data_IF_882110150455
#
_entry.id   IF_882110150455
#
_cell.length_a   1.000
_cell.length_b   1.000
_cell.length_c   1.000
_cell.angle_alpha   90.00
_cell.angle_beta   90.00
_cell.angle_gamma   90.00
#
_symmetry.space_group_name_H-M   'P 1'
#
loop_
_entity.id
_entity.type
_entity.pdbx_description
1 polymer ?
#
# COMPACT_ATOMS: atom_id res chain seq x y z
N UNK A 1 -16.33 39.60 40.31
CA UNK A 1 -15.56 40.80 40.02
C UNK A 1 -13.99 39.96 40.28
N UNK A 2 -13.34 39.56 39.49
CA UNK A 2 -12.21 40.16 38.93
C UNK A 2 -11.65 38.92 37.57
N UNK A 3 -11.53 39.91 36.95
CA UNK A 3 -11.03 39.56 35.57
C UNK A 3 -9.58 39.07 35.51
N UNK A 4 -9.06 38.30 34.99
CA UNK A 4 -7.87 37.29 34.57
C UNK A 4 -7.59 37.50 33.37
N UNK A 5 -7.56 38.49 32.60
CA UNK A 5 -7.05 38.88 31.61
C UNK A 5 -5.45 38.06 31.40
N UNK A 6 -5.03 36.54 30.19
CA UNK A 6 -3.89 36.67 29.87
C UNK A 6 -3.70 37.07 28.35
N UNK A 7 -2.72 37.79 28.53
CA UNK A 7 -1.89 39.04 27.27
C UNK A 7 -1.02 37.41 26.49
N UNK A 8 -1.29 37.27 24.60
CA UNK A 8 -0.65 36.88 23.87
C UNK A 8 0.54 37.95 23.82
N UNK A 9 2.08 37.04 23.64
CA UNK A 9 3.03 37.81 23.27
C UNK A 9 3.62 37.01 22.40
N UNK A 10 3.47 36.85 20.68
CA UNK A 10 4.12 36.64 19.86
C UNK A 10 5.29 37.42 19.38
N UNK A 11 6.39 36.71 19.75
CA UNK A 11 7.84 37.52 19.62
C UNK A 11 8.18 37.20 17.98
N UNK A 12 7.74 37.84 17.26
CA UNK A 12 8.36 37.78 15.75
C UNK A 12 9.63 38.47 15.50
N UNK A 13 10.62 37.44 15.22
CA UNK A 13 11.83 38.06 15.09
C UNK A 13 12.13 37.49 13.15
N UNK A 14 11.69 38.83 12.35
CA UNK A 14 12.28 39.22 11.23
C UNK A 14 13.58 39.78 11.41
N UNK A 15 14.34 38.87 10.88
CA UNK A 15 15.78 39.41 9.84
C UNK A 15 16.40 39.03 8.99
N UNK A 16 16.19 39.21 7.50
CA UNK A 16 16.80 40.13 6.12
C UNK A 16 17.98 39.53 6.60
N UNK A 17 18.58 39.02 5.58
CA UNK A 17 19.97 39.25 4.56
C UNK A 17 19.44 39.46 3.33
N UNK A 18 19.50 40.73 2.78
CA UNK A 18 19.64 41.17 1.37
C UNK A 18 21.06 40.94 0.83
N UNK A 19 21.28 40.10 0.16
CA UNK A 19 22.03 40.26 -1.05
C UNK A 19 23.70 40.33 -1.03
N UNK A 20 24.20 39.76 -1.68
CA UNK A 20 25.55 40.16 -2.43
C UNK A 20 25.81 39.21 -3.62
N UNK A 21 25.75 40.23 -4.60
CA UNK A 21 25.82 40.58 -6.08
C UNK A 21 27.27 39.60 -6.50
N UNK A 22 27.18 38.70 -7.66
CA UNK A 22 27.76 38.51 -9.61
C UNK A 22 29.19 39.07 -9.11
N UNK A 23 30.10 37.79 -9.58
CA UNK A 23 31.44 38.12 -10.16
C UNK A 23 31.39 37.25 -11.05
N UNK A 24 31.30 37.84 -12.69
CA UNK A 24 32.04 37.61 -13.99
C UNK A 24 32.85 37.22 -14.25
N UNK A 25 33.87 36.62 -15.39
CA UNK A 25 34.00 36.60 -16.12
C UNK A 25 35.37 35.51 -16.59
N UNK A 26 36.03 35.05 -17.49
CA UNK A 26 35.51 35.44 -19.21
C UNK A 26 35.91 34.17 -19.81
N UNK A 27 34.40 34.30 -21.25
CA UNK A 27 35.19 34.27 -22.18
C UNK A 27 35.66 32.56 -22.90
N UNK A 28 34.76 32.20 -23.87
CA UNK A 28 35.41 32.35 -25.58
C UNK A 28 33.97 31.75 -26.08
N UNK A 29 33.72 32.68 -27.57
CA UNK A 29 33.29 32.31 -28.65
C UNK A 29 33.65 31.54 -29.39
N UNK A 30 33.13 30.51 -29.91
CA UNK A 30 32.98 30.96 -31.27
C UNK A 30 31.92 30.21 -32.18
N UNK A 31 30.50 31.35 -32.69
CA UNK A 31 29.48 31.33 -33.64
C UNK A 31 30.16 30.51 -34.50
N UNK A 32 29.29 29.69 -35.35
CA UNK A 32 28.58 30.43 -36.76
C UNK A 32 27.39 29.36 -37.66
N UNK A 33 26.63 30.32 -37.66
CA UNK A 33 25.09 30.46 -38.56
C UNK A 33 25.19 29.20 -39.29
N UNK A 34 23.04 28.94 -39.43
CA UNK A 34 22.57 28.64 -40.80
C UNK A 34 22.80 29.48 -42.39
N UNK A 35 22.66 29.28 -43.45
CA UNK A 35 21.43 29.56 -43.51
C UNK A 35 20.56 28.36 -44.17
N UNK A 36 19.21 27.44 -44.66
CA UNK A 36 18.12 27.84 -44.94
C UNK A 36 17.51 27.32 -46.46
N UNK A 37 16.67 26.83 -46.41
CA UNK A 37 15.68 26.32 -47.40
C UNK A 37 15.45 26.03 -48.69
N UNK A 38 14.87 25.21 -49.46
CA UNK A 38 14.21 24.61 -50.70
C UNK A 38 14.18 23.55 -51.37
N UNK A 39 12.97 23.16 -51.03
CA UNK A 39 11.90 22.99 -51.67
C UNK A 39 12.14 22.39 -53.45
N UNK A 40 11.56 21.43 -53.62
CA UNK A 40 10.35 20.90 -54.88
C UNK A 40 10.45 19.13 -55.02
N UNK A 41 8.72 18.47 -55.04
CA UNK A 41 8.79 18.20 -55.92
C UNK A 41 9.13 16.68 -56.51
N UNK A 42 8.41 15.50 -56.28
CA UNK A 42 6.83 15.48 -57.09
C UNK A 42 6.93 13.70 -57.03
N UNK A 43 5.09 12.85 -56.74
CA UNK A 43 5.44 11.67 -57.39
C UNK A 43 5.49 10.53 -57.56
N UNK A 44 4.41 9.97 -56.41
CA UNK A 44 3.52 9.05 -56.52
C UNK A 44 4.06 7.46 -57.13
N UNK A 45 3.81 6.40 -56.82
CA UNK A 45 3.68 4.87 -57.09
C UNK A 45 2.90 4.19 -55.90
N UNK A 46 1.30 4.35 -56.72
CA UNK A 46 0.16 3.26 -55.80
C UNK A 46 1.39 2.18 -55.64
N UNK A 47 0.96 1.49 -54.53
CA UNK A 47 0.91 -0.04 -54.61
C UNK A 47 -0.20 -0.49 -53.00
N UNK A 48 -1.63 -0.36 -53.30
CA UNK A 48 -2.48 -1.04 -52.64
C UNK A 48 -1.75 -2.27 -52.59
N UNK A 49 -2.08 -3.13 -51.04
CA UNK A 49 -2.06 -4.39 -50.72
C UNK A 49 -2.56 -4.73 -49.20
N UNK A 50 -3.70 -4.86 -49.19
CA UNK A 50 -4.86 -4.67 -47.76
C UNK A 50 -3.77 -5.33 -46.54
N UNK A 51 -3.86 -4.95 -45.72
CA UNK A 51 -3.90 -5.94 -44.32
C UNK A 51 -4.48 -5.26 -43.09
N UNK A 52 -5.39 -5.49 -42.68
CA UNK A 52 -6.68 -5.04 -42.05
C UNK A 52 -6.49 -4.13 -41.09
N UNK A 53 -7.30 -3.23 -40.73
CA UNK A 53 -7.19 -2.13 -39.60
C UNK A 53 -7.36 -2.93 -37.97
N UNK A 54 -6.44 -3.05 -37.19
CA UNK A 54 -7.01 -2.92 -36.26
C UNK A 54 -5.90 -1.33 -36.00
N UNK A 55 -6.85 -0.12 -35.67
CA UNK A 55 -6.39 0.81 -35.07
C UNK A 55 -5.32 0.42 -33.89
N UNK A 56 -4.39 1.10 -33.68
CA UNK A 56 -3.87 0.78 -31.75
C UNK A 56 -5.24 1.75 -30.98
N UNK A 57 -5.79 0.55 -30.64
CA UNK A 57 -5.78 1.17 -28.71
C UNK A 57 -5.37 2.41 -28.35
N UNK A 58 -6.08 3.66 -28.63
CA UNK A 58 -5.25 4.56 -27.82
C UNK A 58 -4.98 4.03 -25.91
N UNK A 59 -3.42 4.62 -25.84
CA UNK A 59 -3.11 4.68 -24.92
C UNK A 59 -3.79 4.90 -23.42
N UNK A 60 -4.84 5.62 -23.34
CA UNK A 60 -5.86 6.26 -22.42
C UNK A 60 -7.05 5.23 -22.06
N UNK A 61 -7.48 4.63 -23.15
CA UNK A 61 -8.56 3.95 -23.09
C UNK A 61 -8.23 2.44 -22.37
N UNK A 62 -7.09 2.24 -22.64
CA UNK A 62 -6.33 1.30 -22.30
C UNK A 62 -5.92 1.31 -20.70
N UNK A 63 -5.86 2.37 -20.42
CA UNK A 63 -5.07 2.78 -18.74
C UNK A 63 -6.59 2.95 -18.59
N UNK A 64 -7.51 3.36 -18.97
CA UNK A 64 -8.97 3.71 -17.73
C UNK A 64 -9.39 2.14 -17.50
N UNK A 65 -9.62 1.24 -18.76
CA UNK A 65 -9.46 0.17 -18.58
C UNK A 65 -8.92 -0.79 -17.04
N UNK A 66 -8.04 -0.67 -17.33
CA UNK A 66 -6.50 -1.38 -16.80
C UNK A 66 -6.99 -0.69 -15.07
N UNK A 67 -7.42 0.78 -14.94
CA UNK A 67 -7.20 1.07 -13.47
C UNK A 67 -9.07 0.24 -12.99
N UNK A 68 -10.21 0.41 -14.05
CA UNK A 68 -11.25 -0.56 -13.70
C UNK A 68 -11.17 -1.53 -13.27
N UNK A 69 -10.15 -2.14 -14.02
CA UNK A 69 -9.98 -3.79 -13.29
C UNK A 69 -9.00 -3.60 -12.44
N UNK A 70 -8.32 -3.00 -11.74
CA UNK A 70 -7.73 -2.78 -10.40
C UNK A 70 -8.62 -2.58 -9.32
N UNK A 71 -9.38 -1.44 -9.39
CA UNK A 71 -10.66 -0.93 -8.80
C UNK A 71 -11.45 -2.50 -8.26
N UNK A 72 -12.26 -3.33 -9.40
CA UNK A 72 -12.72 -4.74 -9.03
C UNK A 72 -11.63 -5.48 -8.55
N UNK A 73 -10.68 -5.76 -8.93
CA UNK A 73 -9.84 -6.59 -8.29
C UNK A 73 -9.88 -5.79 -6.57
N UNK A 74 -9.26 -4.70 -6.63
CA UNK A 74 -9.27 -4.53 -4.79
C UNK A 74 -10.11 -4.31 -4.20
N UNK A 75 -11.39 -4.20 -4.75
CA UNK A 75 -12.79 -4.02 -4.36
C UNK A 75 -13.02 -2.43 -3.63
N UNK A 76 -12.16 -2.04 -4.35
CA UNK A 76 -12.06 -0.35 -4.34
C UNK A 76 -13.31 0.52 -4.85
N UNK A 77 -13.97 1.36 -4.09
CA UNK A 77 -15.15 1.86 -4.78
C UNK A 77 -14.90 2.92 -6.47
N UNK A 78 -13.26 3.75 -5.47
CA UNK A 78 -13.18 4.40 -6.32
C UNK A 78 -11.19 4.74 -6.66
N UNK A 79 -10.22 5.13 -7.32
CA UNK A 79 -8.99 5.43 -7.52
C UNK A 79 -9.03 7.02 -7.03
N UNK A 80 -8.35 7.72 -6.37
CA UNK A 80 -8.05 8.87 -5.79
C UNK A 80 -6.48 9.46 -5.93
N UNK A 81 -5.87 10.26 -6.65
CA UNK A 81 -4.86 11.20 -6.66
C UNK A 81 -4.39 12.01 -6.51
N UNK A 82 -3.79 12.92 -5.39
CA UNK A 82 -3.36 14.16 -5.65
C UNK A 82 -2.76 14.31 -6.63
N UNK A 83 -2.73 15.50 -7.64
CA UNK A 83 -2.17 15.88 -9.02
C UNK A 83 -1.76 16.72 -8.80
N UNK A 84 -1.49 17.78 -7.21
CA UNK A 84 -0.42 19.20 -7.31
C UNK A 84 -1.05 19.99 -6.69
N UNK A 85 -0.28 21.32 -6.74
CA UNK A 85 -1.28 22.73 -6.47
C UNK A 85 -1.26 23.35 -7.46
N UNK A 86 -2.47 24.23 -7.87
CA UNK A 86 -2.94 25.30 -8.88
C UNK A 86 -4.38 25.57 -8.28
N UNK A 87 -3.70 27.19 -8.03
CA UNK A 87 -5.01 28.48 -7.86
C UNK A 87 -5.79 29.24 -9.37
N UNK A 88 -5.00 28.58 -10.55
CA UNK A 88 -5.27 29.11 -11.70
C UNK A 88 -6.15 28.62 -12.41
N UNK A 89 -6.74 28.60 -13.56
CA UNK A 89 -7.82 28.62 -14.32
C UNK A 89 -7.53 26.81 -14.77
N UNK A 90 -8.73 26.15 -15.79
CA UNK A 90 -8.24 24.93 -16.17
C UNK A 90 -7.21 25.15 -17.03
N UNK A 91 -7.23 25.87 -17.76
CA UNK A 91 -6.42 25.65 -18.82
C UNK A 91 -4.33 25.77 -17.84
N UNK A 92 -4.59 26.75 -17.17
CA UNK A 92 -3.30 26.56 -16.38
C UNK A 92 -2.59 25.14 -15.26
N UNK A 93 -3.88 24.38 -15.28
CA UNK A 93 -3.85 23.02 -14.50
C UNK A 93 -3.49 21.87 -15.57
N UNK A 94 -4.03 22.19 -16.65
CA UNK A 94 -3.58 21.18 -17.89
C UNK A 94 -2.15 21.43 -18.40
N UNK A 95 -1.89 22.77 -18.45
CA UNK A 95 -0.36 23.05 -18.78
C UNK A 95 0.35 22.43 -17.75
N UNK A 96 0.24 22.53 -16.65
CA UNK A 96 1.20 22.39 -15.19
C UNK A 96 1.17 20.97 -15.46
N UNK A 97 0.43 20.08 -15.60
CA UNK A 97 -0.02 18.47 -15.82
C UNK A 97 1.57 18.16 -16.86
N UNK A 98 1.25 18.68 -17.79
CA UNK A 98 2.25 18.35 -18.76
C UNK A 98 4.01 19.19 -18.39
N UNK A 99 3.82 20.11 -17.75
CA UNK A 99 5.07 20.87 -17.45
C UNK A 99 6.30 19.91 -16.44
N UNK A 100 5.11 19.49 -15.52
CA UNK A 100 5.64 18.76 -13.93
C UNK A 100 5.14 17.17 -14.73
N UNK A 101 5.27 16.75 -15.65
CA UNK A 101 5.41 15.02 -15.77
C UNK A 101 3.85 14.09 -15.23
N UNK A 102 2.88 14.55 -14.62
CA UNK A 102 1.62 14.36 -14.34
C UNK A 102 0.69 13.63 -15.55
N UNK A 103 1.28 13.84 -16.73
CA UNK A 103 0.43 13.71 -17.81
C UNK A 103 0.94 12.41 -18.09
N UNK A 104 2.21 12.29 -18.28
CA UNK A 104 2.70 10.95 -18.50
C UNK A 104 2.90 10.08 -17.37
N UNK A 105 2.50 10.37 -16.38
CA UNK A 105 2.16 9.53 -15.32
C UNK A 105 0.89 8.82 -15.10
N UNK A 106 -0.01 9.89 -15.24
CA UNK A 106 -1.33 10.33 -15.12
C UNK A 106 -1.82 10.71 -16.60
N UNK A 107 -2.01 9.86 -17.58
CA UNK A 107 -2.37 10.07 -19.13
C UNK A 107 -3.79 10.31 -18.55
N UNK A 108 -4.56 10.02 -17.99
CA UNK A 108 -6.32 9.92 -18.37
C UNK A 108 -6.59 11.59 -17.66
N UNK A 109 -4.95 12.21 -16.79
CA UNK A 109 -5.53 13.37 -16.29
C UNK A 109 -5.39 14.80 -17.83
N UNK A 110 -5.00 14.21 -18.91
CA UNK A 110 -5.31 15.27 -20.44
C UNK A 110 -6.70 14.93 -20.65
N UNK A 111 -7.35 13.57 -20.34
CA UNK A 111 -9.00 13.49 -21.20
C UNK A 111 -9.60 14.13 -20.15
N UNK A 112 -9.22 14.74 -18.93
CA UNK A 112 -10.38 15.53 -18.17
C UNK A 112 -10.95 16.61 -19.06
N UNK A 113 -11.78 16.92 -19.20
CA UNK A 113 -12.39 18.15 -19.74
C UNK A 113 -12.97 19.31 -18.46
N UNK A 114 -12.56 20.11 -19.09
CA UNK A 114 -13.64 21.64 -18.38
C UNK A 114 -14.76 21.36 -17.66
N UNK A 115 -15.28 20.93 -18.27
CA UNK A 115 -16.97 20.19 -17.61
C UNK A 115 -16.87 19.37 -16.70
N UNK A 116 -16.17 18.67 -16.53
CA UNK A 116 -15.70 17.81 -15.21
C UNK A 116 -14.40 17.75 -14.44
N UNK A 117 -14.52 19.54 -14.28
CA UNK A 117 -13.54 20.46 -13.09
C UNK A 117 -14.66 20.91 -12.06
N UNK A 118 -14.42 20.86 -11.09
CA UNK A 118 -15.37 21.16 -10.13
C UNK A 118 -14.24 21.38 -8.72
N UNK A 119 -14.38 22.44 -8.54
CA UNK A 119 -13.72 23.85 -7.57
C UNK A 119 -14.10 24.15 -6.64
N UNK A 120 -13.92 23.64 -5.48
CA UNK A 120 -14.17 24.63 -4.32
C UNK A 120 -13.00 25.64 -3.86
N UNK A 121 -12.96 26.67 -2.56
CA UNK A 121 -11.48 27.56 -2.54
C UNK A 121 -10.85 26.54 -1.90
N UNK A 122 -9.50 26.59 -2.70
CA UNK A 122 -8.13 26.03 -2.14
C UNK A 122 -7.32 25.75 -3.80
N UNK A 123 -6.29 25.25 -3.40
CA UNK A 123 -5.45 24.72 -4.37
C UNK A 123 -5.35 23.25 -4.81
N UNK A 124 -5.32 22.81 -3.74
CA UNK A 124 -5.16 21.19 -3.68
C UNK A 124 -5.93 20.47 -4.93
N UNK A 125 -4.84 20.04 -5.74
CA UNK A 125 -6.21 18.97 -6.90
C UNK A 125 -6.34 17.55 -6.88
N UNK A 126 -7.23 17.14 -7.10
CA UNK A 126 -7.43 15.65 -6.72
C UNK A 126 -7.73 14.92 -7.96
N UNK A 127 -7.43 14.20 -8.70
CA UNK A 127 -8.19 13.37 -9.82
C UNK A 127 -8.43 12.07 -9.03
N UNK A 128 -10.06 11.84 -9.34
CA UNK A 128 -11.16 10.83 -8.74
C UNK A 128 -11.33 10.09 -9.87
N UNK A 129 -11.43 8.60 -10.12
CA UNK A 129 -11.61 7.63 -11.12
C UNK A 129 -12.54 7.07 -10.11
N UNK A 130 -14.11 6.88 -10.52
CA UNK A 130 -15.19 5.90 -9.86
C UNK A 130 -15.44 4.34 -10.44
N UNK A 131 -15.44 3.63 -9.54
CA UNK A 131 -15.42 1.98 -10.53
C UNK A 131 -16.89 2.23 -11.38
N UNK A 132 -16.79 1.16 -12.29
CA UNK A 132 -17.63 1.06 -13.25
C UNK A 132 -19.27 0.71 -13.06
N UNK A 133 -19.62 0.52 -11.56
CA UNK A 133 -20.54 0.28 -10.84
C UNK A 133 -21.43 0.96 -9.79
N UNK A 134 -20.50 2.15 -9.75
CA UNK A 134 -20.77 3.22 -8.83
C UNK A 134 -21.35 3.98 -8.78
N UNK A 135 -22.03 5.34 -8.07
CA UNK A 135 -22.48 6.42 -8.42
C UNK A 135 -21.59 7.47 -7.29
N UNK A 136 -21.16 8.46 -7.56
CA UNK A 136 -20.49 9.45 -7.18
C UNK A 136 -21.16 10.96 -7.30
N UNK A 137 -21.41 11.01 -5.78
CA UNK A 137 -21.76 12.38 -5.67
C UNK A 137 -20.63 13.65 -5.11
N UNK A 138 -20.25 14.68 -4.71
CA UNK A 138 -19.53 15.50 -4.44
C UNK A 138 -20.05 16.70 -3.66
N UNK A 139 -19.53 17.19 -2.73
CA UNK A 139 -20.17 18.10 -1.63
C UNK A 139 -19.38 19.35 -1.34
N UNK A 140 -19.60 20.28 -0.85
CA UNK A 140 -18.66 21.20 -0.53
C UNK A 140 -18.84 20.54 1.31
N UNK A 141 -17.90 21.23 2.38
CA UNK A 141 -17.63 20.49 3.64
C UNK A 141 -17.25 21.81 4.17
N UNK A 142 -18.07 22.08 5.46
CA UNK A 142 -17.45 23.01 5.96
C UNK A 142 -17.67 22.42 7.82
N UNK A 143 -16.82 23.61 8.54
CA UNK A 143 -16.90 23.33 10.39
C UNK A 143 -18.37 24.64 10.17
N UNK A 144 -19.56 23.97 10.78
CA UNK A 144 -20.60 24.72 11.07
C UNK A 144 -20.44 25.56 12.62
N UNK A 145 -20.71 27.01 12.06
CA UNK A 145 -20.20 27.74 13.05
C UNK A 145 -20.87 27.87 14.56
N UNK A 146 -22.29 27.15 14.61
CA UNK A 146 -23.02 27.16 15.82
C UNK A 146 -22.67 25.75 16.54
N UNK A 147 -22.19 24.51 15.80
CA UNK A 147 -22.05 23.09 16.46
C UNK A 147 -20.57 22.85 16.68
N UNK A 148 -19.93 23.39 15.71
CA UNK A 148 -18.57 22.80 16.22
C UNK A 148 -18.08 22.13 15.03
N UNK A 149 -19.19 20.89 14.33
CA UNK A 149 -19.22 20.11 13.55
C UNK A 149 -19.01 19.78 11.76
N UNK A 150 -18.40 18.98 11.38
CA UNK A 150 -18.10 19.08 10.05
C UNK A 150 -19.87 19.42 9.50
N UNK A 151 -20.32 19.85 8.69
CA UNK A 151 -21.57 19.62 8.13
C UNK A 151 -21.70 19.82 6.46
N UNK A 152 -22.20 19.18 5.47
CA UNK A 152 -22.15 19.01 4.54
C UNK A 152 -23.51 20.46 3.62
N UNK A 153 -22.57 20.69 2.61
CA UNK A 153 -22.96 22.09 1.78
C UNK A 153 -23.62 21.51 0.93
N UNK A 154 -23.57 22.84 -0.32
CA UNK A 154 -23.88 22.24 -2.13
C UNK A 154 -23.36 21.38 -2.44
N UNK A 155 -24.25 20.88 -3.45
CA UNK A 155 -23.92 19.48 -4.27
C UNK A 155 -22.86 20.72 -5.43
N UNK A 156 -21.79 20.13 -5.68
CA UNK A 156 -20.89 20.10 -6.75
C UNK A 156 -20.85 19.27 -7.87
N UNK A 157 -21.25 18.30 -7.67
CA UNK A 157 -21.39 17.01 -8.71
C UNK A 157 -22.43 15.92 -8.28
N UNK A 158 -22.95 14.76 -9.62
CA UNK A 158 -23.50 13.88 -9.22
C UNK A 158 -23.64 13.15 -10.42
N UNK A 159 -22.92 11.78 -10.95
CA UNK A 159 -23.33 11.10 -11.87
C UNK A 159 -22.98 9.86 -11.39
N UNK A 160 -23.83 8.79 -12.32
CA UNK A 160 -24.01 7.02 -12.36
C UNK A 160 -22.83 6.73 -13.15
N UNK A 161 -22.02 8.26 -13.68
CA UNK A 161 -21.28 7.37 -14.74
C UNK A 161 -19.67 7.46 -14.34
N UNK A 162 -18.84 6.57 -14.66
CA UNK A 162 -17.37 6.28 -13.94
C UNK A 162 -16.28 7.22 -14.41
N UNK A 163 -16.73 8.24 -15.41
CA UNK A 163 -15.94 9.20 -16.04
C UNK A 163 -14.94 9.94 -14.66
N UNK A 164 -13.59 9.60 -15.11
CA UNK A 164 -12.58 10.60 -14.43
C UNK A 164 -13.18 11.97 -14.51
N UNK A 165 -12.92 12.57 -12.89
CA UNK A 165 -13.07 14.03 -12.65
C UNK A 165 -12.19 14.76 -11.77
N UNK A 166 -11.65 16.28 -11.80
CA UNK A 166 -11.07 16.77 -11.34
C UNK A 166 -11.47 17.96 -10.20
N UNK A 167 -10.81 17.42 -9.38
CA UNK A 167 -11.67 18.07 -7.90
C UNK A 167 -10.23 19.41 -7.48
N UNK A 168 -10.94 20.86 -7.00
CA UNK A 168 -9.90 21.23 -6.51
C UNK A 168 -10.78 22.13 -5.46
N UNK A 169 -9.90 21.74 -4.31
CA UNK A 169 -10.29 22.30 -2.94
C UNK A 169 -9.38 22.10 -1.81
N UNK A 170 -9.87 22.27 -0.23
CA UNK A 170 -8.72 22.47 0.62
C UNK A 170 -8.26 23.62 0.84
N UNK A 171 -8.45 24.82 1.69
CA UNK A 171 -7.93 26.05 2.21
C UNK A 171 -7.18 25.91 3.30
N UNK A 172 -7.32 24.28 4.43
CA UNK A 172 -7.19 23.95 5.34
C UNK A 172 -6.12 22.61 5.24
N UNK A 173 -4.88 23.04 6.02
CA UNK A 173 -4.05 21.33 5.62
C UNK A 173 -4.63 20.47 6.95
N UNK A 174 -5.85 20.32 7.18
CA UNK A 174 -6.48 19.93 8.72
C UNK A 174 -7.82 19.29 8.00
N UNK A 175 -8.59 20.37 7.62
CA UNK A 175 -9.94 20.08 7.16
C UNK A 175 -10.36 20.33 5.90
N UNK A 176 -10.68 19.12 5.35
CA UNK A 176 -11.36 19.27 3.82
C UNK A 176 -12.05 20.04 3.56
N UNK A 177 -12.47 20.68 2.46
CA UNK A 177 -13.98 21.57 2.17
C UNK A 177 -14.74 20.86 1.16
N UNK A 178 -14.39 19.41 1.09
CA UNK A 178 -14.54 18.61 -0.43
C UNK A 178 -15.44 17.06 0.42
N UNK A 179 -16.22 16.73 0.13
CA UNK A 179 -16.72 15.20 0.89
C UNK A 179 -17.68 14.40 -0.30
N UNK A 180 -16.75 13.70 -1.09
CA UNK A 180 -17.18 12.62 -1.93
C UNK A 180 -18.47 12.04 -1.03
N UNK A 181 -19.23 11.53 -1.73
CA UNK A 181 -20.13 10.11 -1.12
C UNK A 181 -20.77 9.44 -2.29
N UNK A 182 -19.80 8.15 -2.16
CA UNK A 182 -20.12 6.81 -3.66
C UNK A 182 -20.75 6.04 -2.87
N UNK A 183 -21.61 5.65 -3.71
CA UNK A 183 -22.21 4.29 -3.42
C UNK A 183 -22.96 3.49 -4.84
N UNK A 184 -22.35 1.88 -4.07
CA UNK A 184 -22.24 1.07 -5.26
C UNK A 184 -23.69 0.17 -5.15
N UNK A 185 -23.48 -0.44 -6.44
CA UNK A 185 -25.04 -1.22 -6.67
C UNK A 185 -25.24 -2.80 -5.34
N UNK A 186 -24.26 -3.01 -5.06
CA UNK A 186 -24.27 -3.89 -4.02
C UNK A 186 -24.69 -3.24 -2.59
N UNK A 187 -24.57 -2.33 -2.55
CA UNK A 187 -24.79 -1.39 -0.92
C UNK A 187 -23.92 -0.82 -0.72
N UNK A 188 -23.12 -0.78 -0.77
CA UNK A 188 -21.55 -0.59 0.06
C UNK A 188 -21.54 1.30 -0.38
N UNK A 189 -21.19 1.47 0.76
CA UNK A 189 -21.17 3.60 0.52
C UNK A 189 -19.83 3.82 0.98
N UNK A 190 -19.61 4.89 0.78
CA UNK A 190 -18.29 5.36 1.29
C UNK A 190 -18.44 7.14 1.36
N UNK A 191 -18.27 7.58 2.29
CA UNK A 191 -17.97 8.94 2.87
C UNK A 191 -16.24 9.44 2.80
N UNK A 192 -15.73 10.12 1.91
CA UNK A 192 -14.10 10.17 1.85
C UNK A 192 -14.48 11.91 1.82
N UNK A 193 -13.24 12.42 2.27
CA UNK A 193 -12.86 13.36 2.09
C UNK A 193 -11.46 13.58 1.92
N UNK A 194 -11.04 13.98 0.13
CA UNK A 194 -9.56 14.03 0.00
C UNK A 194 -8.42 15.43 0.65
N UNK A 195 -7.85 14.88 0.99
CA UNK A 195 -6.72 16.03 2.12
C UNK A 195 -5.36 14.96 2.30
N UNK A 196 -4.20 15.66 1.91
CA UNK A 196 -3.10 15.13 2.11
C UNK A 196 -2.74 14.96 3.89
N UNK A 197 -2.64 14.20 4.37
CA UNK A 197 -1.93 13.52 5.34
C UNK A 197 -0.44 14.92 5.99
N UNK A 198 -0.83 15.35 6.77
CA UNK A 198 -0.18 15.89 7.83
C UNK A 198 1.73 15.38 8.27
N UNK A 199 1.37 13.98 8.02
CA UNK A 199 2.67 13.03 8.68
C UNK A 199 3.53 13.07 7.03
N UNK A 200 3.20 12.60 6.47
CA UNK A 200 3.51 12.27 4.95
C UNK A 200 3.56 12.90 3.85
N UNK A 201 2.60 13.80 4.13
CA UNK A 201 2.09 14.16 2.46
C UNK A 201 1.26 13.53 1.63
N UNK A 202 1.43 11.83 2.04
CA UNK A 202 0.14 11.33 1.36
C UNK A 202 -1.11 11.47 1.06
N UNK A 203 -1.75 11.03 0.55
CA UNK A 203 -3.34 11.11 0.63
C UNK A 203 -3.70 10.13 1.74
N UNK A 204 -4.65 11.08 2.57
CA UNK A 204 -4.87 10.83 3.50
C UNK A 204 -6.40 9.60 3.96
N UNK A 205 -5.80 7.75 3.89
CA UNK A 205 -6.80 6.85 3.31
C UNK A 205 -6.65 6.09 4.64
N UNK A 206 -8.16 5.83 5.16
CA UNK A 206 -8.17 5.00 6.37
C UNK A 206 -9.07 3.55 6.15
N UNK A 207 -9.64 3.56 4.60
CA UNK A 207 -10.51 2.53 4.03
C UNK A 207 -9.68 1.77 3.17
N UNK A 208 -9.80 0.62 2.92
CA UNK A 208 -9.17 0.26 1.60
C UNK A 208 -10.39 -0.08 0.16
N UNK A 209 -12.04 1.25 0.54
CA UNK A 209 -12.72 1.50 -0.93
C UNK A 209 -12.02 2.05 -1.40
N UNK A 210 -10.56 2.47 -1.38
CA UNK A 210 -10.38 3.75 -2.11
C UNK A 210 -8.60 2.85 -2.33
N UNK A 211 -8.22 3.46 -3.98
CA UNK A 211 -7.18 3.18 -4.61
C UNK A 211 -6.76 4.41 -4.63
N UNK A 212 -5.16 4.49 -3.59
CA UNK A 212 -4.45 5.26 -4.10
C UNK A 212 -3.76 5.41 -5.56
N UNK A 213 -3.57 6.11 -6.53
CA UNK A 213 -3.05 6.72 -7.79
C UNK A 213 -1.99 7.28 -8.20
N UNK A 214 -1.46 8.48 -6.70
CA UNK A 214 -0.93 9.59 -6.82
C UNK A 214 0.62 9.16 -6.88
N UNK A 215 1.31 9.74 -8.22
CA UNK A 215 2.28 9.78 -8.45
C UNK A 215 3.37 10.41 -7.65
N UNK A 216 3.46 10.20 -6.54
CA UNK A 216 4.17 10.95 -5.46
C UNK A 216 5.64 10.68 -6.16
N UNK A 217 6.48 10.28 -6.77
CA UNK A 217 7.63 10.64 -6.73
C UNK A 217 7.65 11.63 -8.23
N UNK A 218 6.78 11.75 -9.33
CA UNK A 218 7.00 12.40 -9.71
C UNK A 218 6.17 14.01 -9.41
N UNK A 219 5.34 13.73 -8.25
CA UNK A 219 5.51 15.34 -7.89
C UNK A 219 6.41 15.56 -6.71
N UNK A 220 7.72 14.88 -6.48
CA UNK A 220 8.47 15.01 -5.85
C UNK A 220 8.42 14.85 -4.45
N UNK A 221 7.06 14.86 -4.28
CA UNK A 221 6.92 14.02 -2.49
C UNK A 221 7.18 13.25 -1.93
N UNK A 222 8.45 12.96 -1.39
CA UNK A 222 8.65 11.79 -0.51
C UNK A 222 8.16 11.47 0.00
N UNK A 223 7.49 10.88 0.55
CA UNK A 223 6.40 10.47 1.89
C UNK A 223 7.20 10.78 3.21
N UNK A 224 7.21 12.11 3.49
CA UNK A 224 8.09 12.18 4.88
C UNK A 224 7.16 11.26 6.27
N UNK A 225 8.16 9.80 6.02
CA UNK A 225 8.21 8.90 6.74
C UNK A 225 8.66 9.69 8.07
N UNK A 226 9.40 10.39 8.33
CA UNK A 226 10.33 10.96 9.56
C UNK A 226 11.38 10.07 8.98
N UNK A 227 11.94 9.28 8.00
CA UNK A 227 13.08 8.62 7.69
C UNK A 227 13.28 8.84 6.42
N UNK A 228 14.83 8.50 6.07
CA UNK A 228 15.51 8.70 4.99
C UNK A 228 14.51 7.36 4.04
N UNK A 229 13.84 7.40 2.97
CA UNK A 229 13.16 6.18 1.86
C UNK A 229 14.39 5.25 1.61
N UNK A 230 16.00 5.01 2.18
CA UNK A 230 16.77 4.65 2.48
C UNK A 230 16.54 3.11 3.50
N UNK A 231 15.77 3.36 4.50
CA UNK A 231 15.55 2.69 5.71
C UNK A 231 14.64 1.96 5.53
N UNK A 232 15.30 0.35 4.50
CA UNK A 232 14.19 -0.88 4.42
C UNK A 232 14.29 -1.50 5.52
N UNK A 233 13.65 -1.41 6.79
CA UNK A 233 13.48 -2.54 7.93
C UNK A 233 12.22 -2.25 8.06
N UNK A 234 11.64 -1.78 7.84
CA UNK A 234 9.80 -1.91 8.08
C UNK A 234 9.99 -3.21 8.31
N UNK A 235 8.83 -3.93 9.03
CA UNK A 235 8.59 -5.09 8.70
C UNK A 235 8.71 -6.73 9.83
N UNK A 236 8.27 -7.16 9.67
CA UNK A 236 8.73 -8.69 10.64
C UNK A 236 10.02 -9.30 10.44
N UNK A 237 10.84 -9.62 11.27
CA UNK A 237 12.03 -10.01 11.50
C UNK A 237 12.32 -11.54 12.32
N UNK A 238 12.95 -12.27 12.02
CA UNK A 238 12.85 -13.47 12.53
C UNK A 238 14.38 -14.00 12.89
N UNK A 239 14.79 -14.68 13.67
CA UNK A 239 16.27 -15.24 14.48
C UNK A 239 15.77 -16.62 14.94
N UNK A 240 17.03 -17.32 15.13
CA UNK A 240 16.93 -18.60 16.41
C UNK A 240 18.72 -17.66 17.21
N UNK A 241 18.12 -17.42 18.95
CA UNK A 241 18.94 -17.69 19.92
C UNK A 241 19.04 -18.49 20.53
N UNK A 242 20.42 -18.38 21.49
CA UNK A 242 20.15 -19.74 22.68
C UNK A 242 19.98 -19.14 23.81
N UNK A 243 19.02 -19.41 24.57
CA UNK A 243 18.92 -18.63 25.88
C UNK A 243 20.11 -19.32 26.76
N UNK A 244 19.90 -18.71 27.94
CA UNK A 244 21.26 -18.80 29.09
C UNK A 244 21.03 -20.60 29.37
N UNK A 245 20.36 -21.26 29.10
CA UNK A 245 20.34 -22.27 29.25
C UNK A 245 20.78 -23.28 28.19
N UNK A 246 21.03 -22.26 27.05
CA UNK A 246 21.34 -23.67 25.54
C UNK A 246 20.40 -23.63 24.66
N UNK A 247 18.63 -23.56 25.23
CA UNK A 247 17.63 -24.00 24.66
C UNK A 247 17.16 -22.83 23.00
N UNK A 248 17.51 -23.31 21.84
CA UNK A 248 17.28 -22.78 20.89
C UNK A 248 15.47 -21.79 21.71
N UNK A 249 15.45 -20.81 21.06
CA UNK A 249 14.57 -19.23 21.38
C UNK A 249 14.00 -18.73 19.51
N UNK A 250 13.40 -18.80 19.26
CA UNK A 250 12.47 -17.86 17.91
C UNK A 250 12.58 -16.71 18.29
N UNK A 251 13.23 -15.63 18.34
CA UNK A 251 12.57 -14.31 18.78
C UNK A 251 12.02 -13.58 17.05
N UNK A 252 11.08 -12.59 17.13
CA UNK A 252 10.58 -12.01 16.16
C UNK A 252 10.49 -10.51 17.07
N UNK A 253 10.95 -9.60 15.91
CA UNK A 253 11.36 -8.06 16.07
C UNK A 253 10.40 -7.50 14.85
N UNK A 254 8.96 -6.74 15.19
CA UNK A 254 8.31 -6.49 14.16
C UNK A 254 8.81 -4.51 14.12
N UNK A 255 9.26 -4.10 13.51
CA UNK A 255 9.64 -2.56 13.04
C UNK A 255 8.29 -1.84 12.18
N UNK A 256 7.24 -1.14 12.31
CA UNK A 256 6.15 -0.63 11.70
C UNK A 256 6.63 0.77 11.23
N UNK A 257 5.72 1.36 9.99
CA UNK A 257 5.87 1.90 9.19
C UNK A 257 5.76 3.58 10.16
N UNK A 258 5.06 3.25 11.31
CA UNK A 258 4.37 4.18 11.71
C UNK A 258 5.04 4.95 13.27
N UNK A 259 6.18 4.05 13.26
CA UNK A 259 6.96 4.07 14.42
C UNK A 259 6.67 3.22 15.98
N UNK A 260 5.86 2.36 15.52
CA UNK A 260 5.53 1.44 16.30
C UNK A 260 6.57 0.25 16.42
N UNK A 261 7.27 -0.92 17.39
CA UNK A 261 7.48 -1.77 17.85
C UNK A 261 7.22 -3.13 18.43
N UNK A 262 7.31 -4.47 18.15
CA UNK A 262 7.27 -5.17 18.93
C UNK A 262 8.21 -6.43 19.08
N UNK A 263 8.82 -7.15 20.08
CA UNK A 263 9.33 -7.84 20.34
C UNK A 263 8.81 -8.98 21.06
N UNK A 264 9.06 -10.25 20.67
CA UNK A 264 8.67 -11.47 21.13
C UNK A 264 9.75 -12.58 21.18
N UNK A 265 9.82 -13.45 22.25
CA UNK A 265 10.62 -14.84 22.22
C UNK A 265 9.91 -15.79 23.15
N UNK A 266 10.23 -16.93 21.93
CA UNK A 266 9.90 -18.57 22.72
C UNK A 266 10.63 -19.58 21.68
N UNK A 267 9.95 -20.65 22.79
CA UNK A 267 10.26 -22.22 21.93
C UNK A 267 10.04 -21.94 20.53
N UNK A 268 10.31 -22.83 19.30
CA UNK A 268 9.88 -23.15 18.35
C UNK A 268 8.78 -23.83 18.75
N UNK A 269 8.07 -23.87 18.07
CA UNK A 269 6.24 -23.80 18.03
C UNK A 269 5.42 -23.68 19.33
N UNK A 270 5.78 -22.73 19.80
CA UNK A 270 5.01 -22.25 20.96
C UNK A 270 4.48 -20.83 20.93
N UNK A 271 3.57 -20.39 21.77
CA UNK A 271 3.14 -18.90 22.55
C UNK A 271 4.71 -18.36 22.81
N UNK A 272 4.65 -17.06 22.51
CA UNK A 272 5.89 -16.53 23.32
C UNK A 272 6.11 -16.20 24.90
N UNK A 273 7.09 -16.63 25.39
CA UNK A 273 7.10 -16.47 26.56
C UNK A 273 7.00 -15.11 27.32
N UNK A 274 7.43 -14.17 26.66
CA UNK A 274 7.51 -12.70 26.70
C UNK A 274 7.49 -12.21 25.56
N UNK A 275 6.24 -11.05 25.53
CA UNK A 275 6.26 -10.15 24.29
C UNK A 275 6.30 -8.95 25.12
N UNK A 276 6.75 -7.76 24.08
CA UNK A 276 6.91 -6.46 24.29
C UNK A 276 6.49 -5.43 23.37
N UNK A 277 6.09 -4.23 23.78
CA UNK A 277 5.36 -3.97 22.87
C UNK A 277 6.05 -1.74 22.46
N UNK A 278 5.87 -1.23 21.87
CA UNK A 278 6.78 0.02 22.24
C UNK A 278 7.20 1.12 20.79
N UNK A 279 7.93 1.77 20.74
CA UNK A 279 8.60 2.26 19.92
C UNK A 279 9.53 1.97 19.19
N UNK A 280 9.89 2.43 17.65
CA UNK A 280 11.48 2.22 17.63
C UNK A 280 11.46 3.64 16.82
N UNK A 281 12.64 4.15 16.85
CA UNK A 281 13.22 4.96 15.60
C UNK A 281 14.95 5.24 15.41
N UNK A 282 15.01 5.93 14.46
CA UNK A 282 16.56 5.79 13.85
C UNK A 282 16.63 7.28 14.66
N UNK A 283 18.23 7.23 14.59
CA UNK A 283 18.96 8.48 15.07
C UNK A 283 19.99 8.62 14.66
N UNK A 284 20.79 9.41 13.94
CA UNK A 284 21.85 9.56 13.69
C UNK A 284 22.99 7.75 13.03
N UNK A 285 21.90 7.26 12.50
CA UNK A 285 22.23 5.61 11.91
C UNK A 285 22.14 4.60 13.11
N UNK A 286 21.79 4.59 14.43
CA UNK A 286 21.27 3.83 15.17
C UNK A 286 19.87 3.87 15.22
N UNK A 287 19.21 2.31 15.30
CA UNK A 287 18.10 1.73 15.70
C UNK A 287 17.72 1.97 16.54
N UNK A 288 16.85 2.71 17.57
CA UNK A 288 16.71 3.01 19.07
C UNK A 288 15.28 2.19 19.33
N UNK A 289 15.17 1.43 20.10
CA UNK A 289 13.85 0.89 20.92
C UNK A 289 13.46 1.27 22.26
N UNK A 290 12.76 1.38 22.14
CA UNK A 290 11.54 1.17 23.97
C UNK A 290 10.61 0.85 23.19
N UNK A 291 10.64 -0.69 24.21
CA UNK A 291 9.69 -1.30 24.87
C UNK A 291 9.12 -1.45 25.96
N UNK A 292 7.86 -2.17 26.30
CA UNK A 292 7.41 -2.44 27.55
C UNK A 292 6.66 -3.45 27.54
N UNK A 293 7.10 -4.65 27.92
CA UNK A 293 6.21 -5.81 28.39
C UNK A 293 6.87 -6.65 29.48
N UNK A 294 6.83 -8.14 28.83
CA UNK A 294 7.09 -9.38 29.62
C UNK A 294 5.85 -10.15 29.90
N UNK A 295 5.97 -11.23 30.77
CA UNK A 295 5.30 -12.01 30.79
C UNK A 295 3.94 -11.71 31.53
N UNK A 296 2.39 -12.55 31.10
CA UNK A 296 1.19 -12.22 31.59
C UNK A 296 0.89 -12.10 32.78
N UNK A 297 2.24 -13.07 33.47
CA UNK A 297 1.90 -13.14 35.30
C UNK A 297 3.06 -12.40 36.10
N UNK A 298 3.84 -11.37 35.35
CA UNK A 298 4.67 -10.75 35.88
C UNK A 298 5.11 -9.17 35.48
N UNK A 299 5.28 -8.12 36.87
CA UNK A 299 5.45 -7.18 36.93
C UNK A 299 6.17 -6.77 34.98
N UNK A 300 5.53 -5.66 34.37
CA UNK A 300 6.15 -5.53 33.15
C UNK A 300 7.78 -4.53 33.44
N UNK A 301 8.50 -5.08 32.76
CA UNK A 301 9.83 -4.61 32.29
C UNK A 301 9.70 -3.44 31.15
N UNK A 302 10.75 -2.77 30.92
CA UNK A 302 11.16 -1.64 29.84
C UNK A 302 12.50 -2.23 29.31
N UNK A 303 12.35 -2.44 28.10
CA UNK A 303 13.50 -2.00 27.07
C UNK A 303 14.23 -0.84 26.96
N UNK A 304 14.96 0.02 26.61
CA UNK A 304 15.72 0.48 26.00
C UNK A 304 16.85 0.32 25.39
N UNK A 305 17.08 -0.24 24.05
CA UNK A 305 17.98 -0.77 23.45
C UNK A 305 18.50 0.30 22.22
N UNK A 306 19.55 0.39 21.61
CA UNK A 306 20.68 1.45 20.82
C UNK A 306 21.16 0.14 20.10
N UNK A 307 20.93 0.18 19.05
CA UNK A 307 21.62 -0.35 17.82
C UNK A 307 22.50 0.03 16.90
N UNK A 308 23.50 0.27 16.04
CA UNK A 308 24.02 0.01 14.83
C UNK A 308 23.30 -0.89 13.92
N UNK A 309 22.97 -0.56 13.18
CA UNK A 309 22.21 -1.84 12.02
C UNK A 309 22.46 -1.64 10.65
N UNK A 310 22.43 -2.73 9.75
CA UNK A 310 22.72 -3.16 8.40
C UNK A 310 21.64 -3.84 8.01
N UNK A 311 20.75 -2.74 7.02
CA UNK A 311 19.40 -3.58 6.60
C UNK A 311 19.78 -3.83 5.09
N UNK A 312 19.50 -5.29 4.64
CA UNK A 312 19.55 -5.49 3.44
C UNK A 312 17.96 -6.27 3.13
N UNK A 313 17.94 -6.13 1.92
CA UNK A 313 16.76 -7.04 1.88
C UNK A 313 16.07 -8.34 2.01
N UNK A 314 16.48 -8.90 2.78
CA UNK A 314 16.04 -10.27 3.18
C UNK A 314 16.83 -10.54 4.84
N UNK A 315 17.55 -9.71 5.32
CA UNK A 315 18.58 -9.23 6.34
C UNK A 315 18.36 -8.21 7.53
N UNK A 316 17.80 -8.33 8.70
CA UNK A 316 18.45 -6.97 9.41
C UNK A 316 19.41 -7.34 10.40
N UNK A 317 20.57 -7.02 10.41
CA UNK A 317 21.82 -6.96 11.27
C UNK A 317 21.81 -6.13 12.18
N UNK A 318 21.93 -6.35 13.53
CA UNK A 318 21.47 -5.21 14.76
C UNK A 318 23.07 -5.22 15.68
N UNK A 319 23.60 -4.22 15.93
CA UNK A 319 25.04 -4.47 16.52
C UNK A 319 25.02 -3.72 17.62
N UNK A 320 24.82 -4.36 19.13
CA UNK A 320 24.28 -3.57 20.32
C UNK A 320 25.25 -2.52 20.69
N UNK A 321 24.52 -1.10 20.94
CA UNK A 321 25.68 0.16 21.20
C UNK A 321 25.37 0.37 22.57
N UNK A 322 24.02 0.71 23.32
CA UNK A 322 23.71 0.88 24.44
C UNK A 322 22.33 0.05 25.21
N UNK A 323 21.91 0.63 26.13
CA UNK A 323 20.94 0.19 27.06
C UNK A 323 20.98 -1.81 27.26
N UNK A 324 19.83 -2.02 27.40
CA UNK A 324 19.39 -3.61 27.85
C UNK A 324 19.97 -4.88 26.66
N UNK A 325 19.92 -4.45 25.36
CA UNK A 325 19.74 -5.79 24.33
C UNK A 325 18.33 -6.15 24.41
N UNK A 326 18.42 -6.71 23.10
CA UNK A 326 17.26 -8.09 22.83
C UNK A 326 17.75 -8.99 23.41
N UNK A 327 19.05 -9.53 22.76
CA UNK A 327 19.81 -10.79 23.26
C UNK A 327 21.01 -10.62 24.26
N UNK A 328 21.80 -11.96 24.41
CA UNK A 328 23.12 -11.32 25.32
C UNK A 328 24.59 -11.90 24.16
N UNK A 329 23.98 -11.52 22.78
CA UNK A 329 24.91 -11.51 21.50
C UNK A 329 24.73 -9.91 21.66
N UNK A 330 26.16 -10.05 21.47
CA UNK A 330 26.53 -8.08 21.09
C UNK A 330 25.95 -7.90 19.46
N UNK A 331 26.17 -9.06 18.91
CA UNK A 331 25.67 -9.17 17.03
C UNK A 331 24.03 -9.95 16.83
N UNK A 332 23.39 -9.41 16.64
CA UNK A 332 22.20 -10.51 15.81
C UNK A 332 21.81 -9.97 14.63
N UNK A 333 21.86 -11.40 13.85
CA UNK A 333 21.22 -11.18 12.04
C UNK A 333 19.54 -11.48 12.28
N UNK A 334 19.24 -11.00 11.91
CA UNK A 334 17.44 -11.43 11.50
C UNK A 334 17.65 -11.58 10.27
N UNK A 335 16.15 -12.42 9.75
CA UNK A 335 16.33 -12.67 8.48
C UNK A 335 14.62 -12.42 8.07
N UNK A 336 14.26 -11.73 6.96
CA UNK A 336 12.48 -11.27 6.80
C UNK A 336 11.82 -12.32 6.73
N UNK A 337 10.63 -11.99 7.40
CA UNK A 337 9.44 -12.68 7.73
C UNK A 337 8.47 -13.09 6.27
N UNK A 338 9.57 -13.02 5.31
CA UNK A 338 8.64 -12.99 4.15
C UNK A 338 8.10 -14.53 3.93
N UNK A 339 8.94 -15.60 3.74
CA UNK A 339 8.69 -17.05 4.20
C UNK A 339 7.92 -17.78 5.63
N UNK A 340 8.27 -17.00 6.71
CA UNK A 340 7.98 -17.50 8.24
C UNK A 340 6.52 -17.02 8.51
N UNK A 341 6.55 -15.42 8.17
CA UNK A 341 4.59 -14.91 8.08
C UNK A 341 3.71 -16.25 7.84
N UNK A 342 4.21 -16.50 6.30
CA UNK A 342 3.23 -17.69 5.79
C UNK A 342 3.36 -19.14 6.92
N UNK A 343 4.00 -19.60 7.46
CA UNK A 343 4.03 -20.76 8.39
C UNK A 343 2.90 -20.83 9.21
N UNK A 344 1.92 -21.59 8.99
CA UNK A 344 1.06 -21.64 10.16
C UNK A 344 -0.32 -22.81 9.23
N UNK A 345 -1.28 -22.61 9.80
CA UNK A 345 -2.34 -23.14 9.36
C UNK A 345 -3.58 -22.08 9.07
N UNK A 346 -3.52 -22.39 7.53
CA UNK A 346 -4.39 -21.34 7.31
C UNK A 346 -5.94 -21.61 6.37
N UNK A 347 -7.06 -21.39 6.66
CA UNK A 347 -7.90 -22.37 6.20
C UNK A 347 -9.47 -21.32 5.69
N UNK A 348 -9.49 -21.67 4.53
CA UNK A 348 -11.06 -20.85 3.84
C UNK A 348 -12.45 -22.16 3.78
N UNK A 349 -13.43 -21.46 3.42
CA UNK A 349 -14.41 -21.95 3.05
C UNK A 349 -15.34 -21.64 1.88
N UNK A 350 -15.52 -22.42 1.27
CA UNK A 350 -16.75 -22.51 0.27
C UNK A 350 -18.23 -22.87 0.36
N UNK A 351 -19.19 -22.31 -0.22
CA UNK A 351 -20.74 -22.71 0.38
C UNK A 351 -20.98 -23.00 -1.09
N UNK A 352 -21.49 -24.30 -1.29
CA UNK A 352 -21.99 -24.53 -2.05
C UNK A 352 -23.74 -23.98 -2.27
N UNK A 353 -24.22 -23.19 -2.78
CA UNK A 353 -26.08 -23.07 -2.88
C UNK A 353 -26.45 -23.93 -3.40
N UNK A 354 -26.20 -25.57 -4.04
CA UNK A 354 -27.05 -26.24 -4.56
C UNK A 354 -27.04 -27.50 -3.74
N UNK A 355 -25.90 -27.50 -2.82
CA UNK A 355 -26.32 -29.02 -1.82
C UNK A 355 -26.54 -28.04 -1.01
N UNK A 356 -26.31 -27.06 -0.12
CA UNK A 356 -26.20 -26.70 1.21
C UNK A 356 -25.05 -26.78 2.12
N UNK A 357 -24.06 -26.83 0.91
CA UNK A 357 -22.83 -27.17 2.40
C UNK A 357 -21.31 -26.59 1.82
N UNK A 358 -20.57 -26.79 2.99
CA UNK A 358 -19.36 -25.73 3.28
C UNK A 358 -18.69 -26.78 3.03
N UNK A 359 -17.88 -26.16 2.03
CA UNK A 359 -16.03 -27.30 1.61
C UNK A 359 -15.19 -26.28 2.37
N UNK A 360 -14.27 -26.91 3.36
CA UNK A 360 -12.79 -26.30 3.84
C UNK A 360 -12.17 -26.62 3.51
N UNK A 361 -10.88 -25.44 3.10
CA UNK A 361 -9.66 -25.70 2.61
C UNK A 361 -8.79 -25.04 3.57
N UNK A 362 -7.50 -26.42 4.09
CA UNK A 362 -6.98 -26.29 5.24
C UNK A 362 -5.84 -26.43 4.57
N UNK A 363 -4.96 -25.50 4.06
CA UNK A 363 -3.39 -25.13 3.98
C UNK A 363 -2.80 -24.91 5.63
N UNK A 364 -1.85 -26.12 5.32
CA UNK A 364 -0.46 -25.82 6.35
C UNK A 364 0.78 -25.43 5.91
N UNK A 365 1.40 -24.51 6.12
CA UNK A 365 2.60 -24.28 5.25
C UNK A 365 3.95 -24.62 6.81
N UNK A 366 4.19 -25.61 6.73
CA UNK A 366 5.50 -26.12 7.46
C UNK A 366 6.67 -25.37 7.63
N UNK A 367 7.48 -25.19 8.63
CA UNK A 367 9.15 -24.85 8.75
C UNK A 367 9.47 -25.36 7.96
N UNK A 368 10.34 -24.99 6.95
CA UNK A 368 11.59 -25.16 5.77
C UNK A 368 10.79 -25.09 4.77
N UNK A 369 10.49 -26.14 3.79
CA UNK A 369 10.09 -25.86 2.12
C UNK A 369 8.87 -27.01 1.96
N UNK A 370 8.10 -27.46 3.65
CA UNK A 370 7.10 -28.51 3.24
C UNK A 370 5.45 -28.01 3.00
N UNK A 371 4.25 -28.38 3.02
CA UNK A 371 3.09 -27.84 3.03
C UNK A 371 2.20 -29.20 2.98
N UNK A 372 1.18 -28.73 3.03
CA UNK A 372 -0.17 -29.63 3.05
C UNK A 372 -1.60 -29.25 2.48
N UNK A 373 -2.13 -29.65 2.25
CA UNK A 373 -3.75 -29.07 2.17
C UNK A 373 -4.70 -30.02 1.96
N UNK A 374 -5.83 -30.21 2.84
CA UNK A 374 -7.03 -30.78 3.20
C UNK A 374 -7.88 -30.42 2.94
N UNK A 375 -8.80 -30.93 2.51
CA UNK A 375 -10.30 -30.85 1.61
C UNK A 375 -11.12 -30.80 1.89
N UNK A 376 -12.36 -30.77 3.67
CA UNK A 376 -12.95 -31.46 4.15
C UNK A 376 -14.46 -30.87 3.63
N UNK A 377 -15.69 -31.69 4.14
CA UNK A 377 -16.75 -31.71 4.17
C UNK A 377 -17.22 -30.78 6.01
N UNK A 378 -18.39 -29.33 5.88
CA UNK A 378 -18.37 -29.20 6.97
C UNK A 378 -19.20 -30.08 8.24
N UNK A 379 -18.86 -31.96 7.96
CA UNK A 379 -18.81 -32.61 9.21
C UNK A 379 -17.53 -33.15 9.27
N UNK A 380 -16.53 -32.40 8.76
CA UNK A 380 -15.04 -32.74 8.81
C UNK A 380 -14.41 -34.32 8.17
N UNK A 381 -15.11 -34.60 7.11
CA UNK A 381 -15.02 -35.75 6.61
C UNK A 381 -14.22 -35.13 5.56
N UNK A 382 -12.88 -35.77 5.24
CA UNK A 382 -11.61 -35.43 4.60
C UNK A 382 -11.70 -36.20 3.45
N UNK A 383 -12.19 -35.47 2.10
CA UNK A 383 -12.29 -36.39 0.76
C UNK A 383 -10.71 -35.79 -0.48
N UNK A 384 -10.30 -35.00 -0.01
CA UNK A 384 -8.87 -34.68 -0.66
C UNK A 384 -7.75 -34.05 0.38
N UNK A 385 -6.31 -35.16 -0.26
CA UNK A 385 -5.80 -34.48 0.89
C UNK A 385 -4.19 -34.36 -0.11
N UNK A 386 -3.05 -33.38 -0.18
CA UNK A 386 -2.12 -33.50 -0.49
C UNK A 386 -0.70 -32.96 0.31
N UNK A 387 0.11 -33.48 -0.12
CA UNK A 387 1.35 -33.20 0.49
C UNK A 387 2.57 -32.81 -0.22
N UNK A 388 3.53 -31.44 -0.37
CA UNK A 388 4.11 -30.73 -1.22
C UNK A 388 5.38 -30.08 -0.91
N UNK A 389 6.01 -29.26 -1.52
CA UNK A 389 6.22 -28.50 -0.71
C UNK A 389 6.21 -26.50 -1.52
N UNK A 390 6.62 -25.94 -0.84
CA UNK A 390 6.37 -24.79 -0.87
C UNK A 390 8.00 -23.80 -1.24
N UNK A 391 7.73 -22.63 -1.04
CA UNK A 391 8.84 -21.68 -1.30
C UNK A 391 8.10 -19.83 -1.45
N UNK A 392 8.89 -19.08 -0.73
CA UNK A 392 8.55 -17.80 -1.32
C UNK A 392 9.73 -17.01 -1.54
N UNK A 393 9.65 -15.94 -2.91
CA UNK A 393 11.49 -15.48 -2.98
C UNK A 393 10.28 -14.18 -4.52
N UNK A 394 10.80 -13.18 -3.66
CA UNK A 394 10.40 -12.38 -4.82
C UNK A 394 9.06 -11.54 -4.70
N UNK A 395 8.49 -11.87 -3.30
CA UNK A 395 6.91 -11.48 -3.50
C UNK A 395 5.77 -12.95 -3.89
N UNK A 396 6.63 -13.75 -4.35
CA UNK A 396 6.12 -15.16 -5.07
C UNK A 396 6.12 -16.05 -4.30
N UNK A 397 5.38 -16.58 -3.88
CA UNK A 397 4.45 -17.99 -3.16
C UNK A 397 4.60 -18.70 -4.35
N UNK A 398 5.20 -19.83 -4.45
CA UNK A 398 5.29 -21.25 -4.84
C UNK A 398 4.88 -22.34 -4.24
N UNK A 399 3.95 -22.68 -4.57
CA UNK A 399 3.88 -24.53 -4.24
C UNK A 399 3.78 -26.18 -5.30
N UNK A 400 4.12 -26.85 -5.13
CA UNK A 400 3.55 -28.19 -5.64
C UNK A 400 3.41 -29.61 -4.67
N UNK A 401 2.24 -30.06 -4.71
CA UNK A 401 1.54 -30.94 -4.29
C UNK A 401 1.41 -32.53 -4.57
N UNK A 402 1.32 -33.35 -4.57
CA UNK A 402 1.13 -34.80 -4.41
C UNK A 402 -0.43 -35.09 -3.67
N UNK A 403 -1.05 -35.72 -4.51
CA UNK A 403 -2.44 -36.16 -3.46
C UNK A 403 -1.59 -37.55 -3.34
N UNK A 404 -2.00 -38.03 -2.06
CA UNK A 404 -1.97 -39.01 -0.88
C UNK A 404 -3.36 -39.81 -0.85
N UNK A 405 -4.43 -39.56 -0.93
CA UNK A 405 -5.57 -40.16 -0.93
C UNK A 405 -5.63 -40.98 -2.03
N UNK A 406 -6.32 -42.12 -1.97
CA UNK A 406 -6.03 -43.19 -2.98
C UNK A 406 -7.69 -43.24 -3.58
N UNK A 407 -8.12 -42.55 -4.00
CA UNK A 407 -9.63 -42.52 -4.66
C UNK A 407 -9.57 -41.78 -5.66
N UNK A 408 -9.89 -42.03 -6.75
CA UNK A 408 -9.21 -42.18 -8.47
C UNK A 408 -10.04 -40.79 -8.75
N UNK A 409 -10.36 -39.65 -8.02
CA UNK A 409 -11.43 -38.88 -8.95
C UNK A 409 -10.48 -37.40 -8.64
N UNK A 410 -9.52 -37.00 -8.06
CA UNK A 410 -8.71 -35.55 -8.34
C UNK A 410 -7.30 -35.57 -9.11
N UNK A 411 -6.82 -34.62 -9.69
CA UNK A 411 -5.40 -34.68 -10.48
C UNK A 411 -4.29 -34.78 -9.53
N UNK A 412 -3.48 -35.71 -9.69
CA UNK A 412 -2.13 -36.51 -8.99
C UNK A 412 -1.54 -35.37 -8.81
N UNK A 413 -1.32 -34.07 -9.13
CA UNK A 413 -0.12 -33.27 -8.94
C UNK A 413 -0.20 -31.79 -9.21
N UNK A 414 -0.53 -31.13 -8.13
CA UNK A 414 -1.35 -29.42 -8.05
C UNK A 414 -0.02 -28.36 -7.33
N UNK A 415 -0.50 -27.43 -8.22
CA UNK A 415 1.19 -26.47 -7.70
C UNK A 415 1.17 -24.92 -8.65
N UNK A 416 1.06 -23.86 -8.57
CA UNK A 416 1.22 -22.87 -8.46
C UNK A 416 1.93 -21.77 -8.27
N UNK A 417 2.13 -20.46 -8.62
CA UNK A 417 2.91 -19.48 -8.29
C UNK A 417 2.04 -18.40 -8.21
N UNK A 418 1.97 -17.66 -6.72
CA UNK A 418 0.94 -16.61 -6.68
C UNK A 418 1.48 -15.51 -5.87
N UNK A 419 1.11 -14.29 -5.67
CA UNK A 419 1.33 -13.35 -4.57
C UNK A 419 0.84 -13.41 -3.30
N UNK A 420 1.27 -13.06 -1.91
CA UNK A 420 0.88 -13.63 -1.32
C UNK A 420 1.14 -12.18 -0.30
N UNK A 421 -0.04 -11.79 0.35
CA UNK A 421 -0.14 -10.41 1.13
C UNK A 421 -0.56 -10.81 2.38
N UNK A 422 -0.22 -10.66 3.72
CA UNK A 422 -0.31 -10.88 5.07
C UNK A 422 -1.16 -9.25 5.21
N UNK A 423 -2.16 -9.16 5.33
CA UNK A 423 -3.02 -8.03 5.75
C UNK A 423 -2.62 -7.65 7.73
N UNK A 424 -2.95 -6.58 8.01
CA UNK A 424 -3.17 -5.88 9.22
C UNK A 424 -3.98 -6.60 10.24
N UNK A 425 -4.82 -7.67 10.16
CA UNK A 425 -5.72 -8.37 11.01
C UNK A 425 -5.55 -9.56 10.87
N UNK A 426 -4.14 -9.97 9.83
CA UNK A 426 -3.79 -11.29 9.61
C UNK A 426 -4.08 -12.42 8.74
N UNK A 427 -5.04 -11.84 7.96
CA UNK A 427 -5.47 -12.60 6.64
C UNK A 427 -4.64 -12.66 5.43
N UNK A 428 -4.34 -13.93 4.87
CA UNK A 428 -3.59 -14.47 3.64
C UNK A 428 -4.07 -14.16 2.78
N UNK A 429 -3.80 -13.56 2.04
CA UNK A 429 -4.60 -13.20 0.40
C UNK A 429 -3.37 -13.73 -0.26
N UNK A 430 -3.70 -14.91 -1.55
CA UNK A 430 -2.96 -15.53 -2.27
C UNK A 430 -3.60 -15.44 -3.77
N UNK A 431 -3.23 -14.11 -4.78
CA UNK A 431 -3.36 -13.62 -6.06
C UNK A 431 -2.54 -14.35 -6.89
N UNK A 432 -3.27 -15.43 -7.86
CA UNK A 432 -2.76 -16.28 -9.04
C UNK A 432 -1.16 -15.26 -10.01
N UNK A 433 -0.32 -15.67 -9.82
CA UNK A 433 0.51 -15.39 -11.27
C UNK A 433 0.75 -16.20 -12.19
N UNK A 434 0.72 -17.40 -12.29
CA UNK A 434 0.66 -18.71 -13.11
C UNK A 434 0.79 -20.22 -11.99
N UNK A 435 0.67 -21.03 -13.25
CA UNK A 435 1.01 -22.59 -13.12
C UNK A 435 -0.73 -22.88 -12.67
N UNK A 436 -1.06 -24.25 -12.38
CA UNK A 436 -1.79 -25.13 -12.23
C UNK A 436 -2.91 -24.44 -11.10
N UNK A 437 -4.35 -24.21 -11.12
CA UNK A 437 -4.92 -23.54 -10.21
C UNK A 437 -5.15 -24.42 -9.46
N UNK A 438 -5.01 -23.85 -8.16
CA UNK A 438 -5.78 -24.04 -6.70
C UNK A 438 -6.96 -23.52 -6.80
N UNK A 439 -7.52 -22.52 -7.61
CA UNK A 439 -8.67 -22.02 -8.47
C UNK A 439 -9.92 -22.86 -9.17
N UNK A 440 -9.36 -23.93 -9.90
CA UNK A 440 -10.40 -25.18 -10.14
C UNK A 440 -10.73 -26.39 -9.20
N UNK A 441 -10.23 -26.31 -8.04
CA UNK A 441 -10.78 -26.88 -7.08
C UNK A 441 -11.87 -26.22 -6.15
N UNK A 442 -11.40 -24.46 -6.13
CA UNK A 442 -12.48 -23.60 -5.39
C UNK A 442 -12.87 -22.86 -7.15
N UNK A 443 -14.10 -22.31 -6.46
CA UNK A 443 -14.45 -21.59 -7.83
C UNK A 443 -13.83 -20.15 -8.16
N UNK A 444 -14.07 -20.10 -9.61
CA UNK A 444 -13.23 -19.39 -10.55
C UNK A 444 -12.95 -17.55 -10.18
N UNK A 445 -12.32 -17.32 -8.65
CA UNK A 445 -12.34 -16.27 -8.49
C UNK A 445 -10.23 -16.32 -8.01
N UNK A 446 -9.60 -15.40 -9.24
CA UNK A 446 -8.25 -15.59 -8.58
C UNK A 446 -7.13 -14.99 -7.56
N UNK A 447 -7.81 -14.66 -6.82
CA UNK A 447 -7.77 -14.44 -5.33
C UNK A 447 -8.34 -15.31 -4.49
N UNK A 448 -7.42 -15.75 -3.40
CA UNK A 448 -7.91 -16.41 -2.09
C UNK A 448 -7.62 -15.68 -0.66
N UNK A 449 -8.74 -15.51 0.19
CA UNK A 449 -8.52 -15.34 1.27
C UNK A 449 -8.64 -16.32 2.55
N UNK A 450 -7.42 -16.76 3.26
CA UNK A 450 -7.33 -17.35 4.20
C UNK A 450 -7.21 -16.81 5.68
N UNK A 451 -8.25 -17.34 6.32
CA UNK A 451 -8.15 -17.11 7.91
C UNK A 451 -7.28 -17.45 8.54
N UNK A 452 -6.43 -17.00 9.20
CA UNK A 452 -5.49 -17.35 10.48
C UNK A 452 -6.01 -18.29 11.19
N UNK A 453 -5.40 -19.62 11.52
CA UNK A 453 -6.15 -20.35 12.32
C UNK A 453 -5.20 -20.38 13.45
N UNK A 454 -6.33 -19.78 14.36
CA UNK A 454 -5.71 -19.59 16.01
C UNK A 454 -6.44 -21.03 16.39
N UNK A 455 -4.48 -22.00 16.32
CA UNK A 455 -5.14 -23.18 17.67
C UNK A 455 -5.64 -22.71 18.90
N UNK A 456 -6.50 -23.11 18.88
CA UNK A 456 -7.42 -22.88 20.56
C UNK A 456 -7.06 -24.59 20.94
N UNK A 457 -5.72 -24.65 21.22
CA UNK A 457 -4.93 -25.76 21.50
C UNK A 457 -4.92 -25.99 23.11
#
# INVERSE_FOLDING_TARGET
MRKIAIFIAFVLCISLFAGCNRAEKPGSEVTTARPTQESASQTEATAESSKGDKAPEEPTEAATSDIQATLQQNTALCAVAFVGNCDGSFADIQDGFAADGITEALPMVAEVKEDRFFANDGSELYLIIPRNDVGLTVYEQFIDNESGELACGEMLYSSDQSEPILLRGNVSDIFSNLLLVIAGEGGETLEYSPQLSMMDGTVWIDTELIYDLTPYETLGIVPDSGFDAEVSCIGSWYTEASNADGETMILELILGYNGEAAYGYGPAESEFIEFFEGSWHENDGELVLELSGGSYDTESYSIYAAYEFVCEEQTLTLTHCDGDGLTNSDTITFTSANSHALIGLWTTSEYDFESDTYTYYDIELMGGDKCSLLIHNGEGTTFAAYEGTWSFAENEFSFHMQSYLNDAAMEENIGGVYRAKIDADGWLTLTKVSGYDFTELMSECGVQVFEPTVSYG
#
